data_IF_220512159511
#
_entry.id   IF_220512159511
#
_cell.length_a   1.000
_cell.length_b   1.000
_cell.length_c   1.000
_cell.angle_alpha   90.00
_cell.angle_beta   90.00
_cell.angle_gamma   90.00
#
_symmetry.space_group_name_H-M   'P 1'
#
loop_
_entity.id
_entity.type
_entity.pdbx_description
1 polymer ?
#
# COMPACT_ATOMS: atom_id res chain seq x y z
N UNK A 1 -14.74 4.75 1.19
CA UNK A 1 -14.69 5.05 2.42
C UNK A 1 -13.17 4.95 2.22
N UNK A 2 -11.95 6.18 2.23
CA UNK A 2 -10.79 6.40 2.88
C UNK A 2 -10.09 6.21 3.93
N UNK A 3 -8.80 5.23 4.07
CA UNK A 3 -8.18 5.29 5.14
C UNK A 3 -6.46 5.80 4.54
N UNK A 4 -6.21 6.84 5.81
CA UNK A 4 -4.93 8.04 6.03
C UNK A 4 -4.34 7.22 7.40
N UNK A 5 -2.95 6.80 6.68
CA UNK A 5 -2.04 6.66 7.76
C UNK A 5 -0.94 7.56 7.73
N UNK A 6 -1.08 8.63 9.24
CA UNK A 6 0.27 9.74 8.85
C UNK A 6 1.43 8.94 9.18
N UNK A 7 2.76 9.74 9.05
CA UNK A 7 3.85 9.40 9.51
C UNK A 7 4.00 8.96 10.97
N UNK A 8 3.47 9.94 12.08
CA UNK A 8 3.00 9.60 13.70
C UNK A 8 2.59 8.13 13.96
N UNK A 9 1.52 7.26 12.86
CA UNK A 9 1.26 6.00 12.79
C UNK A 9 -0.38 6.52 13.39
N UNK A 10 -0.86 7.43 13.56
CA UNK A 10 -2.67 8.17 13.75
C UNK A 10 -3.09 7.73 12.10
N UNK A 11 -4.23 6.95 12.03
CA UNK A 11 -5.44 6.07 11.46
C UNK A 11 -6.48 6.92 11.39
N UNK A 12 -6.75 7.32 10.38
CA UNK A 12 -7.86 8.45 10.26
C UNK A 12 -8.96 7.36 8.93
N UNK A 13 -10.16 7.10 9.43
CA UNK A 13 -11.30 6.45 8.74
C UNK A 13 -11.87 7.87 8.09
N UNK A 14 -11.86 7.90 6.37
CA UNK A 14 -13.05 9.31 6.10
C UNK A 14 -13.74 8.87 4.64
N UNK A 15 -14.99 9.67 4.45
CA UNK A 15 -15.62 8.84 3.67
C UNK A 15 -15.13 10.08 2.22
N UNK A 16 -15.08 11.18 2.44
CA UNK A 16 -14.59 12.30 1.51
C UNK A 16 -12.57 12.88 1.63
N UNK A 17 -11.96 12.65 0.80
CA UNK A 17 -10.43 13.42 0.61
C UNK A 17 -10.36 14.40 -0.08
N UNK A 18 -10.16 15.69 -0.31
CA UNK A 18 -9.88 15.80 -1.30
C UNK A 18 -8.49 16.89 -1.35
N UNK A 19 -7.86 16.92 -2.51
CA UNK A 19 -6.50 17.16 -2.38
C UNK A 19 -6.66 18.90 -3.12
N UNK A 20 -5.94 19.90 -2.38
CA UNK A 20 -5.84 21.44 -2.32
C UNK A 20 -4.45 21.94 -2.85
N UNK A 21 -4.25 22.36 -3.37
CA UNK A 21 -3.16 23.27 -3.83
C UNK A 21 -3.01 24.74 -3.28
N UNK A 22 -2.16 24.83 -2.98
CA UNK A 22 -2.13 26.40 -2.19
C UNK A 22 -0.55 26.66 -2.19
N UNK A 23 -0.21 27.38 -3.33
CA UNK A 23 0.99 27.62 -3.80
C UNK A 23 1.85 26.68 -4.06
N UNK A 24 2.91 26.71 -3.49
CA UNK A 24 4.14 24.98 -3.99
C UNK A 24 3.43 24.11 -2.90
N UNK A 25 2.17 24.28 -1.87
CA UNK A 25 2.25 22.73 -1.42
C UNK A 25 0.74 22.83 -2.12
N UNK A 26 1.06 21.01 -0.86
CA UNK A 26 -0.40 20.10 -1.82
C UNK A 26 -0.83 19.44 -0.42
N UNK A 27 -1.95 19.38 -0.02
CA UNK A 27 -2.84 19.14 1.35
C UNK A 27 -4.23 18.39 0.98
N UNK A 28 -4.42 17.56 1.59
CA UNK A 28 -5.61 16.58 1.99
C UNK A 28 -6.58 17.80 2.47
N UNK A 29 -7.33 17.80 2.33
CA UNK A 29 -8.54 18.32 2.98
C UNK A 29 -9.20 17.13 3.61
N UNK A 30 -9.73 16.75 4.85
CA UNK A 30 -10.50 15.55 5.69
C UNK A 30 -11.26 15.83 6.70
N UNK A 31 -12.44 16.24 6.35
CA UNK A 31 -13.66 16.48 7.41
C UNK A 31 -13.39 18.04 7.97
N UNK A 32 -12.98 18.84 6.99
CA UNK A 32 -12.47 20.43 7.33
C UNK A 32 -11.48 20.02 7.89
N UNK A 33 -10.40 19.68 8.42
CA UNK A 33 -9.34 19.46 8.65
C UNK A 33 -7.80 20.00 7.49
N UNK A 34 -7.14 20.31 7.51
CA UNK A 34 -6.20 20.16 6.67
C UNK A 34 -4.75 19.76 6.81
N UNK A 35 -4.53 18.22 6.09
CA UNK A 35 -3.31 17.95 6.51
C UNK A 35 -2.56 17.96 5.34
N UNK A 36 -0.47 18.03 5.82
CA UNK A 36 0.47 18.26 4.47
C UNK A 36 0.24 17.11 3.94
N UNK A 37 0.22 17.33 2.25
CA UNK A 37 1.01 15.62 2.13
C UNK A 37 1.88 14.97 2.36
N UNK A 38 2.94 15.89 2.68
CA UNK A 38 4.20 15.80 3.35
C UNK A 38 4.39 15.00 4.73
N UNK A 39 3.05 14.84 5.41
CA UNK A 39 2.84 14.34 7.01
C UNK A 39 2.48 13.15 6.78
N UNK A 40 1.44 12.90 5.27
CA UNK A 40 0.92 11.25 5.13
C UNK A 40 1.48 10.56 4.70
N UNK A 41 1.59 9.63 5.12
CA UNK A 41 2.22 7.94 4.79
C UNK A 41 1.81 7.16 3.78
N UNK A 42 0.20 7.14 3.98
CA UNK A 42 -0.68 6.09 3.54
C UNK A 42 -1.74 6.82 3.29
N UNK A 43 -2.15 6.69 2.01
CA UNK A 43 -3.67 7.07 1.62
C UNK A 43 -4.30 5.97 0.66
N UNK A 44 -5.23 4.91 1.45
CA UNK A 44 -5.62 4.17 0.75
C UNK A 44 -7.55 4.04 0.97
N UNK A 45 -7.89 4.06 -0.53
CA UNK A 45 -9.47 2.98 -0.11
C UNK A 45 -9.15 2.13 0.91
N UNK A 46 -10.51 1.64 0.77
CA UNK A 46 -11.03 -0.01 1.68
C UNK A 46 -10.45 -1.33 0.91
N UNK A 47 -10.39 -0.37 -0.20
CA UNK A 47 -10.30 -1.76 -1.59
C UNK A 47 -9.26 -1.67 -1.77
N UNK A 48 -8.16 -0.74 -1.87
CA UNK A 48 -6.70 -0.53 -2.17
C UNK A 48 -5.93 -1.34 -1.16
N UNK A 49 -6.41 -1.21 0.14
CA UNK A 49 -5.83 -1.69 1.34
C UNK A 49 -6.00 -3.57 1.97
N UNK A 50 -7.30 -3.79 1.24
CA UNK A 50 -7.48 -5.40 1.23
C UNK A 50 -6.83 -5.51 -0.05
N UNK A 51 -6.60 -5.02 -0.80
CA UNK A 51 -5.23 -5.33 -2.01
C UNK A 51 -4.11 -6.02 -1.80
N UNK A 52 -3.46 -4.89 -1.05
CA UNK A 52 -2.61 -4.76 -0.75
C UNK A 52 -2.23 -5.92 0.55
N UNK A 53 -3.35 -6.17 1.63
CA UNK A 53 -3.15 -7.14 2.27
C UNK A 53 -2.81 -9.01 1.83
N UNK A 54 -4.01 -8.51 0.51
CA UNK A 54 -3.74 -9.94 -0.18
C UNK A 54 -2.83 -10.47 -0.76
N UNK A 55 -1.88 -9.46 -1.48
CA UNK A 55 -0.55 -9.25 -2.21
C UNK A 55 0.20 -9.85 -0.92
N UNK A 56 0.30 -9.04 0.24
CA UNK A 56 0.99 -9.45 1.12
C UNK A 56 1.22 -11.23 1.74
N UNK A 57 0.11 -11.64 1.88
CA UNK A 57 -0.50 -12.91 2.81
C UNK A 57 0.07 -13.86 0.95
N UNK A 58 -0.41 -13.47 0.17
CA UNK A 58 0.47 -14.02 -1.31
C UNK A 58 1.83 -14.16 -0.99
N UNK A 59 2.84 -13.01 -0.50
CA UNK A 59 3.79 -12.93 -0.95
C UNK A 59 4.71 -13.80 0.41
N UNK A 60 4.24 -13.38 1.10
CA UNK A 60 4.82 -14.28 2.32
C UNK A 60 4.12 -15.85 2.40
N UNK A 61 3.60 -16.23 1.51
CA UNK A 61 3.19 -18.12 1.52
C UNK A 61 4.16 -18.36 0.58
N UNK A 62 4.96 -17.71 -0.28
CA UNK A 62 5.58 -18.06 -2.18
C UNK A 62 6.80 -17.81 -1.21
N UNK A 63 7.38 -16.88 -0.67
CA UNK A 63 8.72 -16.41 -0.03
C UNK A 63 9.77 -17.89 -0.03
N UNK A 64 8.64 -18.68 1.32
CA UNK A 64 9.65 -19.72 1.58
C UNK A 64 10.19 -20.68 0.19
N UNK A 65 9.20 -20.99 -0.26
CA UNK A 65 9.65 -21.74 -1.49
C UNK A 65 11.18 -20.83 -2.67
N UNK A 66 10.64 -19.91 -3.07
CA UNK A 66 11.75 -19.02 -3.69
C UNK A 66 13.30 -18.88 -3.30
N UNK A 67 13.37 -18.81 -1.88
CA UNK A 67 14.70 -19.12 -0.87
C UNK A 67 14.90 -20.34 -1.14
N UNK A 68 13.69 -21.36 -1.02
CA UNK A 68 14.56 -22.80 -1.12
C UNK A 68 15.34 -23.21 -2.87
N UNK A 69 14.61 -22.25 -3.70
CA UNK A 69 14.81 -22.41 -5.24
C UNK A 69 15.81 -21.95 -5.50
N UNK A 70 16.31 -21.19 -4.71
CA UNK A 70 17.38 -20.04 -5.37
C UNK A 70 18.44 -19.73 -3.61
N UNK A 71 19.34 -20.76 -2.99
CA UNK A 71 19.97 -20.50 -1.69
C UNK A 71 20.40 -19.39 -1.34
N UNK A 72 21.23 -19.31 -2.86
CA UNK A 72 22.52 -17.93 -2.84
C UNK A 72 22.13 -16.62 -3.14
N UNK A 73 20.71 -16.09 -3.69
CA UNK A 73 20.34 -14.90 -3.91
C UNK A 73 20.25 -14.54 -2.67
N UNK A 74 20.59 -12.92 -2.41
CA UNK A 74 20.26 -12.17 -1.55
C UNK A 74 18.51 -12.11 -0.79
N UNK A 75 18.41 -12.00 -0.11
CA UNK A 75 17.24 -12.08 1.04
C UNK A 75 15.99 -11.36 -0.08
N UNK A 76 16.42 -10.07 0.16
CA UNK A 76 15.98 -8.94 -0.59
C UNK A 76 15.13 -9.49 -2.20
N UNK A 77 16.15 -9.98 -2.98
CA UNK A 77 15.72 -10.49 -4.01
C UNK A 77 14.47 -11.33 -4.65
N UNK A 78 14.96 -12.31 -3.50
CA UNK A 78 13.87 -13.57 -3.05
C UNK A 78 12.57 -12.34 -2.73
N UNK A 79 12.35 -11.90 -2.21
CA UNK A 79 11.44 -10.53 -1.09
C UNK A 79 11.06 -9.85 -2.49
N UNK A 80 11.60 -9.15 -3.19
CA UNK A 80 10.86 -8.37 -4.52
C UNK A 80 10.39 -9.30 -5.33
N UNK A 81 10.85 -10.84 -5.59
CA UNK A 81 10.25 -11.92 -6.67
C UNK A 81 9.17 -12.48 -5.93
N UNK A 82 9.18 -12.27 -4.78
CA UNK A 82 7.72 -12.67 -3.94
C UNK A 82 6.17 -11.63 -4.34
N UNK A 83 6.55 -10.08 -4.16
CA UNK A 83 5.87 -9.19 -4.40
C UNK A 83 5.25 -9.17 -5.54
N UNK A 84 6.50 -9.02 -6.31
CA UNK A 84 5.77 -9.09 -7.96
C UNK A 84 5.19 -10.60 -8.67
N UNK A 85 4.97 -11.71 -8.64
CA UNK A 85 4.78 -12.54 -8.22
C UNK A 85 2.85 -12.49 -7.61
N UNK A 86 3.12 -11.88 -6.40
CA UNK A 86 1.93 -12.16 -5.83
C UNK A 86 0.88 -10.75 -6.55
N UNK A 87 1.62 -9.47 -7.14
CA UNK A 87 0.59 -8.72 -8.08
C UNK A 87 0.52 -9.40 -9.12
N UNK A 88 0.94 -10.27 -9.85
CA UNK A 88 0.58 -11.17 -10.85
C UNK A 88 -0.37 -11.77 -10.86
N UNK A 89 -0.61 -12.30 -9.35
CA UNK A 89 -1.49 -13.07 -9.20
C UNK A 89 -3.20 -12.17 -8.83
N UNK A 90 -2.69 -11.32 -7.96
CA UNK A 90 -3.78 -10.24 -7.87
C UNK A 90 -4.29 -9.83 -9.28
N UNK A 91 -3.77 -9.36 -10.11
CA UNK A 91 -3.97 -9.09 -11.74
C UNK A 91 -4.82 -10.26 -12.04
N UNK A 92 -4.50 -11.16 -11.89
CA UNK A 92 -5.33 -12.29 -12.65
C UNK A 92 -6.46 -12.95 -11.57
N UNK A 93 -6.72 -12.61 -10.85
CA UNK A 93 -7.85 -12.93 -9.93
C UNK A 93 -8.90 -11.54 -10.32
N UNK A 94 -8.39 -11.10 -10.83
CA UNK A 94 -9.49 -9.26 -10.91
C UNK A 94 -8.92 -8.70 -9.45
N UNK A 95 -8.34 -8.79 -9.09
CA UNK A 95 -8.37 -7.77 -7.56
C UNK A 95 -7.65 -6.63 -7.89
N UNK A 96 -6.88 -6.42 -8.96
CA UNK A 96 -6.36 -5.23 -9.08
C UNK A 96 -7.07 -4.39 -10.37
N UNK A 97 -7.60 -3.14 -10.24
CA UNK A 97 -8.68 -2.98 -11.01
C UNK A 97 -7.67 -1.54 -11.62
#
# INVERSE_FOLDING_TARGET
MWILINKTGEVIYTNRVESIQAGRETYYEISGMKYSKKEIEFLYTHKELEVVHTVQEIAISVLPALITLAPDKKIKDNIKKAIDYAYELAEQLGLTD
#
